data_IF_350014099343
#
_entry.id   IF_350014099343
#
_cell.length_a   1.000
_cell.length_b   1.000
_cell.length_c   1.000
_cell.angle_alpha   90.00
_cell.angle_beta   90.00
_cell.angle_gamma   90.00
#
_symmetry.space_group_name_H-M   'P 1'
#
loop_
_entity.id
_entity.type
_entity.pdbx_description
1 polymer ?
#
# COMPACT_ATOMS: atom_id res chain seq x y z
N UNK A 1 -24.24 -12.09 1.61
CA UNK A 1 -23.68 -11.84 0.70
C UNK A 1 -21.81 -11.81 0.49
N UNK A 2 -21.67 -13.22 1.25
CA UNK A 2 -19.89 -12.78 1.35
C UNK A 2 -19.47 -12.67 -0.32
N UNK A 3 -18.87 -11.40 -0.64
CA UNK A 3 -18.18 -11.51 -1.79
C UNK A 3 -16.92 -12.22 -1.95
N UNK A 4 -16.85 -13.17 -2.31
CA UNK A 4 -15.54 -13.81 -2.43
C UNK A 4 -14.81 -12.79 -3.56
N UNK A 5 -13.22 -12.42 -2.87
CA UNK A 5 -12.35 -11.86 -3.72
C UNK A 5 -11.60 -12.24 -4.66
N UNK A 6 -12.02 -11.96 -5.56
CA UNK A 6 -11.57 -12.70 -6.88
C UNK A 6 -10.23 -12.07 -6.74
N UNK A 7 -9.25 -12.82 -7.25
CA UNK A 7 -7.72 -12.49 -7.18
C UNK A 7 -7.31 -11.37 -8.13
N UNK A 8 -6.69 -10.05 -7.41
CA UNK A 8 -6.02 -9.47 -8.19
C UNK A 8 -4.94 -9.48 -8.77
N UNK A 9 -5.54 -9.67 -10.35
CA UNK A 9 -4.62 -10.14 -11.34
C UNK A 9 -3.38 -9.20 -11.51
N UNK A 10 -3.18 -8.39 -10.64
CA UNK A 10 -1.71 -7.37 -10.33
C UNK A 10 -1.50 -7.11 -9.14
N UNK A 11 -0.30 -7.13 -8.52
CA UNK A 11 0.19 -6.71 -7.22
C UNK A 11 1.62 -5.46 -7.49
N UNK A 12 1.27 -4.98 -6.74
CA UNK A 12 2.53 -3.82 -6.62
C UNK A 12 3.19 -4.12 -5.11
N UNK A 13 4.62 -4.76 -5.43
CA UNK A 13 5.32 -5.03 -4.39
C UNK A 13 6.08 -3.15 -3.96
N UNK A 14 6.13 -2.80 -2.93
CA UNK A 14 7.04 -1.29 -2.43
C UNK A 14 7.65 -2.71 -1.24
N UNK A 15 9.84 -2.20 -1.51
CA UNK A 15 9.90 -2.66 -0.42
C UNK A 15 10.57 -1.40 0.12
N UNK A 16 10.41 -1.40 1.46
CA UNK A 16 10.75 -0.09 2.29
C UNK A 16 11.50 -0.11 3.07
N UNK A 17 12.43 0.39 3.54
CA UNK A 17 13.29 0.81 4.63
C UNK A 17 13.90 2.19 5.45
N UNK A 18 13.11 2.95 6.12
CA UNK A 18 13.30 4.03 6.55
C UNK A 18 13.04 5.50 5.35
N UNK A 19 11.86 5.01 4.83
CA UNK A 19 11.06 6.28 3.57
C UNK A 19 10.04 7.41 4.19
N UNK A 20 10.30 7.42 5.44
CA UNK A 20 9.15 8.58 5.73
C UNK A 20 9.04 9.76 5.00
N UNK A 21 9.81 10.03 4.67
CA UNK A 21 9.72 11.12 3.61
C UNK A 21 9.34 10.90 2.26
N UNK A 22 8.83 9.37 1.51
CA UNK A 22 8.38 9.45 0.43
C UNK A 22 7.05 8.60 0.42
N UNK A 23 6.95 7.72 1.33
CA UNK A 23 6.11 6.75 1.27
C UNK A 23 4.79 7.10 1.14
N UNK A 24 4.16 8.22 1.99
CA UNK A 24 3.35 8.68 1.83
C UNK A 24 2.34 9.11 -0.01
N UNK A 25 3.60 9.86 -0.27
CA UNK A 25 3.32 10.50 -1.37
C UNK A 25 3.32 9.40 -2.92
N UNK A 26 4.02 8.46 -2.67
CA UNK A 26 4.01 6.97 -3.52
C UNK A 26 2.84 6.54 -3.46
N UNK A 27 2.53 6.65 -1.86
CA UNK A 27 1.21 5.75 -2.07
C UNK A 27 -0.29 6.39 -2.44
N UNK A 28 0.06 7.53 -2.59
CA UNK A 28 -0.90 8.73 -3.01
C UNK A 28 -1.15 8.86 -4.50
N UNK A 29 -0.07 8.48 -5.45
CA UNK A 29 0.02 8.59 -6.59
C UNK A 29 -0.19 6.88 -6.88
N UNK A 30 -0.11 6.28 -6.57
CA UNK A 30 -0.16 4.73 -7.14
C UNK A 30 -1.59 4.28 -6.52
N UNK A 31 -2.46 4.73 -5.97
CA UNK A 31 -3.78 3.76 -5.27
C UNK A 31 -4.58 4.44 -6.48
N UNK A 32 -4.80 5.69 -7.13
CA UNK A 32 -5.86 5.49 -8.08
C UNK A 32 -5.29 4.64 -9.44
N UNK A 33 -4.15 4.24 -9.32
CA UNK A 33 -3.66 3.36 -10.71
C UNK A 33 -4.26 1.88 -10.22
N UNK A 34 -3.97 1.41 -9.08
CA UNK A 34 -4.28 0.20 -8.06
C UNK A 34 -5.74 0.06 -8.30
N UNK A 35 -6.44 0.77 -8.33
CA UNK A 35 -7.91 0.68 -8.39
C UNK A 35 -8.67 0.50 -9.78
N UNK A 36 -8.29 1.47 -10.36
CA UNK A 36 -8.24 1.16 -12.34
C UNK A 36 -8.17 -0.39 -12.49
N UNK A 37 -6.60 -0.54 -11.76
CA UNK A 37 -6.28 -2.37 -12.31
C UNK A 37 -6.85 -3.03 -11.28
N UNK A 38 -7.44 -3.05 -10.22
CA UNK A 38 -7.70 -4.31 -9.45
C UNK A 38 -6.90 -4.44 -8.69
N UNK A 39 -5.54 -3.86 -8.48
CA UNK A 39 -4.30 -4.12 -8.18
C UNK A 39 -4.64 -4.26 -6.60
N UNK A 40 -3.28 -5.10 -5.81
CA UNK A 40 -3.72 -4.34 -4.44
C UNK A 40 -1.88 -4.20 -4.12
N UNK A 41 -1.74 -3.43 -3.23
CA UNK A 41 -0.45 -2.92 -3.36
C UNK A 41 0.16 -3.05 -1.74
N UNK A 42 1.24 -3.53 -1.66
CA UNK A 42 2.27 -4.39 -0.37
C UNK A 42 3.44 -3.74 -0.44
N UNK A 43 3.20 -3.09 1.07
CA UNK A 43 5.22 -2.25 1.58
C UNK A 43 4.94 -3.22 2.65
N UNK A 44 6.48 -4.14 1.95
CA UNK A 44 7.62 -4.94 2.17
C UNK A 44 8.56 -4.09 2.97
N UNK A 45 8.29 -3.64 4.51
CA UNK A 45 9.08 -2.89 5.55
C UNK A 45 9.95 -3.69 5.82
N UNK A 46 11.21 -3.36 5.61
CA UNK A 46 12.79 -3.78 6.15
C UNK A 46 13.04 -3.71 7.40
N UNK A 47 12.09 -3.25 8.43
CA UNK A 47 12.53 -3.10 9.74
C UNK A 47 12.80 -1.15 9.75
N UNK A 48 11.45 -0.52 9.45
CA UNK A 48 11.86 0.94 9.61
C UNK A 48 12.02 1.50 11.13
N UNK A 49 12.74 2.60 11.36
CA UNK A 49 12.36 3.29 12.58
C UNK A 49 12.28 4.71 12.77
N UNK A 50 12.00 5.38 11.59
CA UNK A 50 11.87 6.75 11.13
C UNK A 50 10.33 7.12 11.19
N UNK A 51 9.19 6.54 11.33
CA UNK A 51 7.69 6.59 11.58
C UNK A 51 7.35 5.91 10.06
N UNK A 52 8.17 5.10 9.17
CA UNK A 52 7.29 4.98 7.70
C UNK A 52 5.96 4.15 8.29
N UNK A 53 6.09 2.93 9.10
CA UNK A 53 5.22 2.35 9.13
C UNK A 53 3.47 2.91 9.54
N UNK A 54 3.93 4.31 10.39
CA UNK A 54 2.98 4.87 11.13
C UNK A 54 2.32 5.59 9.65
N UNK A 55 2.83 6.18 8.62
CA UNK A 55 2.35 6.86 7.59
C UNK A 55 1.73 5.78 6.05
N UNK A 56 2.40 4.61 6.65
CA UNK A 56 1.40 3.26 5.85
C UNK A 56 0.21 2.73 6.53
N UNK A 57 0.30 3.00 7.35
CA UNK A 57 -1.21 2.37 8.47
C UNK A 57 -2.44 3.31 8.29
N UNK A 58 -2.27 4.93 8.17
CA UNK A 58 -2.56 6.13 8.01
C UNK A 58 -3.46 5.71 6.32
N UNK A 59 -2.55 5.38 5.68
CA UNK A 59 -2.57 5.27 3.99
C UNK A 59 -3.89 3.85 4.22
N UNK A 60 -3.61 2.89 4.86
CA UNK A 60 -4.63 1.38 5.06
C UNK A 60 -5.77 1.35 5.69
N UNK A 61 -6.04 2.60 6.78
CA UNK A 61 -6.89 3.16 7.46
C UNK A 61 -8.06 3.56 6.29
N UNK A 62 -7.48 4.20 5.05
CA UNK A 62 -8.36 5.32 4.46
C UNK A 62 -8.88 4.19 2.67
N UNK A 63 -7.95 2.91 2.23
CA UNK A 63 -7.62 2.31 1.39
C UNK A 63 -7.42 1.44 1.88
N UNK A 64 -7.97 0.00 1.88
CA UNK A 64 -8.04 -1.63 1.93
C UNK A 64 -7.38 -2.29 1.01
N UNK A 65 -6.78 -1.84 0.06
CA UNK A 65 -6.10 -2.75 -0.88
C UNK A 65 -4.72 -2.46 -0.65
N UNK A 66 -4.46 -1.05 0.40
CA UNK A 66 -2.43 -1.49 0.15
C UNK A 66 -2.39 -2.35 1.77
N UNK A 67 -1.75 -2.98 1.85
CA UNK A 67 -1.49 -4.04 3.04
C UNK A 67 -0.06 -4.36 3.60
#
# INVERSE_FOLDING_TARGET
>A
MTQTDKPSSSLIVIPCLNEAAHIGALLDQLRPAAARLGARIIVADGGSTDGTLSIVEDVIAKDPRVI
#
